data_IF_554946726036
#
_entry.id   IF_554946726036
#
_cell.length_a   1.000
_cell.length_b   1.000
_cell.length_c   1.000
_cell.angle_alpha   90.00
_cell.angle_beta   90.00
_cell.angle_gamma   90.00
#
_symmetry.space_group_name_H-M   'P 1'
#
loop_
_entity.id
_entity.type
_entity.pdbx_description
1 polymer ?
#
# COMPACT_ATOMS: atom_id res chain seq x y z
N UNK A 1 11.83 -14.67 7.92
CA UNK A 1 10.54 -15.50 7.65
C UNK A 1 10.14 -14.79 6.45
N UNK A 2 10.59 -14.63 5.31
CA UNK A 2 10.45 -13.97 4.21
C UNK A 2 9.39 -15.01 3.21
N UNK A 3 8.19 -14.13 3.18
CA UNK A 3 7.10 -14.47 1.94
C UNK A 3 7.06 -13.80 0.80
N UNK A 4 6.38 -14.37 -0.18
CA UNK A 4 5.79 -13.89 -1.04
C UNK A 4 4.64 -13.32 -1.60
N UNK A 5 3.75 -13.73 -0.17
CA UNK A 5 2.37 -13.67 -0.32
C UNK A 5 1.88 -12.09 0.48
N UNK A 6 0.96 -11.65 0.04
CA UNK A 6 0.63 -10.19 0.19
C UNK A 6 -0.28 -10.10 1.33
N UNK A 7 -1.23 -11.10 1.51
CA UNK A 7 -2.27 -11.45 2.48
C UNK A 7 -2.27 -10.54 3.53
N UNK A 8 -0.80 -10.58 4.11
CA UNK A 8 -0.87 -10.63 5.74
C UNK A 8 -1.63 -11.64 6.67
N UNK A 9 -1.53 -12.67 6.30
CA UNK A 9 -2.09 -13.48 6.85
C UNK A 9 -0.69 -14.11 8.26
N UNK A 10 0.23 -14.31 7.72
CA UNK A 10 1.57 -14.36 9.06
C UNK A 10 1.28 -13.69 10.02
N UNK A 11 1.16 -11.76 10.01
CA UNK A 11 0.95 -11.29 10.62
C UNK A 11 -0.12 -11.39 11.79
N UNK A 12 -1.62 -11.88 11.02
CA UNK A 12 -2.28 -11.97 11.98
C UNK A 12 -2.69 -13.44 12.53
N UNK A 13 -1.32 -14.36 12.18
CA UNK A 13 -1.44 -15.34 12.45
C UNK A 13 -0.66 -15.12 14.36
N UNK A 14 -0.26 -13.88 14.31
CA UNK A 14 0.17 -13.38 15.91
C UNK A 14 2.12 -13.66 15.53
N UNK A 15 3.01 -13.36 14.41
CA UNK A 15 4.03 -13.53 13.77
C UNK A 15 4.00 -11.73 14.13
N UNK A 16 5.52 -11.61 15.11
CA UNK A 16 6.10 -9.94 15.25
C UNK A 16 6.46 -9.71 13.64
N UNK A 17 6.25 -8.40 13.66
CA UNK A 17 6.74 -7.64 12.14
C UNK A 17 7.97 -7.43 12.47
N UNK A 18 9.07 -7.69 13.06
CA UNK A 18 10.70 -8.09 13.10
C UNK A 18 10.95 -9.42 12.14
N UNK A 19 10.35 -10.15 12.57
CA UNK A 19 10.64 -11.60 12.00
C UNK A 19 9.68 -11.75 10.36
N UNK A 20 9.12 -11.26 9.86
CA UNK A 20 8.10 -11.20 8.69
C UNK A 20 9.16 -9.79 7.90
N UNK A 21 9.71 -10.82 6.68
CA UNK A 21 10.24 -9.73 5.42
C UNK A 21 8.74 -10.34 4.25
N UNK A 22 7.95 -9.18 3.79
CA UNK A 22 7.04 -9.23 3.03
C UNK A 22 7.51 -9.00 1.35
N UNK A 23 7.98 -10.41 0.48
CA UNK A 23 8.72 -9.56 -0.30
C UNK A 23 8.24 -9.07 -1.67
N UNK A 24 6.95 -9.34 -1.76
CA UNK A 24 5.85 -8.92 -2.67
C UNK A 24 5.15 -7.78 -1.80
N UNK A 25 5.20 -7.00 -0.63
CA UNK A 25 4.83 -5.83 0.28
C UNK A 25 3.47 -6.60 0.50
N UNK A 26 2.38 -5.87 0.77
CA UNK A 26 1.12 -6.39 1.36
C UNK A 26 0.28 -5.53 0.73
N UNK A 27 -0.81 -6.11 1.65
CA UNK A 27 -2.60 -5.72 1.44
C UNK A 27 -2.72 -4.80 1.96
N UNK A 28 -2.19 -4.26 3.42
CA UNK A 28 -2.56 -4.15 4.52
C UNK A 28 -2.59 -2.33 4.20
N UNK A 29 -1.92 -1.58 3.22
CA UNK A 29 -2.04 -0.14 2.87
C UNK A 29 -1.68 0.06 1.41
N UNK A 30 -2.45 1.47 1.27
CA UNK A 30 -2.52 1.75 -0.21
C UNK A 30 -1.76 3.24 -0.65
N UNK A 31 -1.27 3.73 -1.42
CA UNK A 31 -0.11 4.85 -1.73
C UNK A 31 -1.08 5.28 -2.66
N UNK A 32 -0.96 6.94 -2.58
CA UNK A 32 -1.15 7.94 -3.87
C UNK A 32 -0.05 7.70 -4.68
N UNK A 33 0.15 7.37 -6.05
CA UNK A 33 1.41 7.21 -6.88
C UNK A 33 1.86 8.71 -7.35
N UNK A 34 1.05 9.79 -6.49
CA UNK A 34 1.52 11.30 -7.17
C UNK A 34 1.90 11.83 -5.59
N UNK A 35 1.33 11.88 -4.74
CA UNK A 35 1.62 12.54 -3.52
C UNK A 35 2.45 11.82 -2.35
N UNK A 36 2.29 10.51 -2.53
CA UNK A 36 2.54 9.23 -1.35
C UNK A 36 1.63 9.10 -0.43
N UNK A 37 0.54 10.10 -0.29
CA UNK A 37 -0.86 9.63 0.71
C UNK A 37 -0.84 8.01 1.06
N UNK A 38 -0.40 7.50 2.30
CA UNK A 38 -0.60 6.57 2.94
C UNK A 38 -1.96 6.64 2.94
N UNK A 39 -2.74 5.23 2.98
CA UNK A 39 -4.21 4.83 3.51
C UNK A 39 -4.41 3.60 3.35
N UNK A 40 -5.18 3.53 4.35
CA UNK A 40 -5.79 1.73 5.43
C UNK A 40 -6.41 0.99 3.85
N UNK A 41 -6.05 0.16 3.21
CA UNK A 41 -6.39 -0.32 1.89
C UNK A 41 -7.98 -0.96 2.29
N UNK A 42 -8.23 -1.28 3.20
CA UNK A 42 -9.74 -1.86 3.58
C UNK A 42 -10.68 -0.65 3.93
N UNK A 43 -9.80 0.82 3.97
CA UNK A 43 -10.48 1.84 3.97
C UNK A 43 -11.53 2.36 2.31
N UNK A 44 -10.27 2.24 1.84
CA UNK A 44 -10.60 2.18 0.44
C UNK A 44 -11.71 1.13 -0.25
N UNK A 45 -11.45 -0.22 0.43
CA UNK A 45 -11.94 -1.48 0.04
C UNK A 45 -13.83 -1.28 0.34
N UNK A 46 -13.80 -0.80 1.49
CA UNK A 46 -15.32 -0.19 1.90
C UNK A 46 -16.15 0.61 0.87
N UNK A 47 -15.20 1.06 0.31
CA UNK A 47 -16.31 2.34 -0.59
C UNK A 47 -16.09 2.23 -1.97
N UNK A 48 -15.57 1.01 -2.18
CA UNK A 48 -15.28 0.35 -3.90
C UNK A 48 -16.70 0.61 -4.67
N UNK A 49 -18.05 0.27 -3.71
CA UNK A 49 -19.47 -0.18 -4.63
C UNK A 49 -20.02 1.37 -5.15
N UNK A 50 -19.50 2.72 -4.15
CA UNK A 50 -19.81 3.73 -4.69
C UNK A 50 -18.67 4.98 -5.63
N UNK A 51 -17.19 4.32 -5.15
CA UNK A 51 -16.81 4.99 -5.80
C UNK A 51 -15.73 3.94 -6.24
N UNK A 52 -15.71 3.25 -7.62
CA UNK A 52 -15.40 2.03 -8.28
C UNK A 52 -13.76 2.12 -9.00
N UNK A 53 -12.95 3.57 -9.09
CA UNK A 53 -11.84 4.24 -9.11
C UNK A 53 -11.57 5.14 -8.07
N UNK A 54 -10.84 4.75 -6.66
CA UNK A 54 -10.82 5.31 -6.13
C UNK A 54 -9.35 6.77 -6.59
N UNK A 55 -9.72 7.66 -5.94
CA UNK A 55 -8.95 8.96 -6.60
C UNK A 55 -8.42 9.14 -4.75
N UNK A 56 -6.86 10.23 -5.19
CA UNK A 56 -6.18 10.49 -4.03
C UNK A 56 -7.59 12.08 -3.53
N UNK A 57 -8.19 12.48 -2.42
CA UNK A 57 -8.94 12.80 -2.23
C UNK A 57 -7.81 14.39 -1.50
N UNK A 58 -6.47 13.84 -1.03
CA UNK A 58 -5.54 14.67 -0.19
C UNK A 58 -5.40 16.56 -0.63
N UNK A 59 -5.55 17.20 0.18
CA UNK A 59 -5.26 19.02 -0.35
C UNK A 59 -4.17 19.08 -0.59
N UNK A 60 -3.44 19.73 -1.03
CA UNK A 60 -2.17 19.52 -1.90
C UNK A 60 -2.10 21.27 -1.36
N UNK A 61 -0.82 21.70 0.15
CA UNK A 61 -1.08 23.35 0.18
C UNK A 61 -0.48 23.58 -1.05
N UNK A 62 1.00 23.13 -1.45
CA UNK A 62 1.62 23.90 -2.76
C UNK A 62 0.52 23.72 -3.81
N UNK A 63 -0.72 23.78 -4.27
CA UNK A 63 -1.77 23.92 -4.98
C UNK A 63 -2.40 24.50 -5.07
N UNK A 64 -2.62 25.80 -4.33
CA UNK A 64 -4.06 26.07 -3.41
C UNK A 64 -4.58 25.46 -3.20
N UNK A 65 -4.56 24.74 -2.53
CA UNK A 65 -5.04 23.30 -1.78
C UNK A 65 -6.24 22.72 -2.32
N UNK A 66 -6.04 22.42 -3.63
CA UNK A 66 -6.68 21.28 -5.08
C UNK A 66 -6.12 19.99 -4.34
N UNK A 67 -7.73 19.42 -4.38
CA UNK A 67 -7.31 17.67 -4.54
C UNK A 67 -6.10 17.31 -5.21
N UNK A 68 -5.04 16.35 -4.85
CA UNK A 68 -4.20 15.88 -5.50
C UNK A 68 -4.48 15.15 -6.66
N UNK A 69 -5.36 14.16 -6.77
CA UNK A 69 -6.46 13.78 -7.86
C UNK A 69 -5.14 12.42 -8.81
N UNK A 70 -4.68 12.55 -7.82
CA UNK A 70 -3.59 10.99 -8.19
C UNK A 70 -4.16 9.58 -8.13
N UNK A 71 -3.71 8.61 -9.09
CA UNK A 71 -4.43 7.23 -8.74
C UNK A 71 -3.94 6.67 -7.58
N UNK A 72 -4.84 5.94 -6.60
CA UNK A 72 -4.13 5.13 -5.41
C UNK A 72 -4.02 3.16 -5.99
N UNK A 73 -2.64 3.07 -5.55
CA UNK A 73 -2.47 2.23 -5.62
C UNK A 73 -2.08 1.08 -4.40
N UNK A 74 -2.39 -0.38 -3.96
CA UNK A 74 -2.27 -1.22 -3.11
C UNK A 74 -0.28 -0.85 -2.57
N UNK A 75 -0.19 -1.51 -1.71
CA UNK A 75 1.37 -1.74 -1.78
C UNK A 75 1.71 -2.81 -1.61
N UNK A 76 0.90 -4.14 -2.62
CA UNK A 76 1.38 -5.07 -3.11
C UNK A 76 2.72 -4.68 -4.68
N UNK A 77 3.75 -5.33 -4.49
CA UNK A 77 4.58 -4.93 -5.64
C UNK A 77 3.70 -5.98 -7.10
N UNK A 78 4.09 -4.79 -8.11
CA UNK A 78 3.24 -5.67 -8.79
C UNK A 78 4.91 -6.05 -10.43
N UNK A 79 4.29 -6.81 -11.30
CA UNK A 79 5.41 -7.27 -12.59
C UNK A 79 5.90 -5.89 -13.43
N UNK A 80 7.76 -5.89 -12.75
CA UNK A 80 7.87 -4.70 -13.29
C UNK A 80 8.10 -3.59 -12.27
N UNK A 81 8.14 -3.91 -11.02
CA UNK A 81 8.56 -2.89 -9.68
C UNK A 81 9.66 -3.56 -9.29
N UNK A 82 10.21 -2.66 -8.97
CA UNK A 82 11.00 -3.10 -7.60
C UNK A 82 10.51 -3.56 -6.12
N UNK A 83 10.91 -4.80 -5.83
CA UNK A 83 10.93 -5.07 -4.05
C UNK A 83 11.18 -4.32 -3.09
N UNK A 84 10.06 -4.28 -2.03
CA UNK A 84 10.93 -3.39 -1.09
C UNK A 84 12.08 -3.04 -0.52
N UNK A 85 12.59 -1.89 0.21
CA UNK A 85 14.16 -2.09 0.11
C UNK A 85 14.11 -2.38 1.53
N UNK A 86 15.43 -3.61 1.37
CA UNK A 86 15.86 -4.03 2.28
C UNK A 86 15.51 -5.51 2.54
N UNK A 87 14.17 -5.90 1.57
CA UNK A 87 13.73 -7.03 2.14
C UNK A 87 14.50 -8.57 1.39
N UNK A 88 15.66 -8.19 0.12
CA UNK A 88 16.45 -9.34 -0.19
C UNK A 88 17.94 -9.13 0.88
N UNK A 89 18.09 -8.40 1.48
CA UNK A 89 18.99 -8.56 2.64
C UNK A 89 18.31 -9.26 3.88
N UNK A 90 16.79 -8.84 4.34
CA UNK A 90 16.69 -9.85 5.49
C UNK A 90 15.96 -10.93 4.95
N UNK A 91 15.91 -11.62 3.84
CA UNK A 91 14.82 -12.78 3.43
C UNK A 91 15.83 -13.90 3.52
#
# INVERSE_FOLDING_TARGET
>A
MATQNFDALHEKAGNSSDVIVNLHGTIGTSHCMKCHQEYSTADIMARLDEEPDPHCHRRLKYRSDRPCNGIIKTDVVYFGEALPEGAMEKS
#
